data_IF_732208071742
#
_entry.id   IF_732208071742
#
_cell.length_a   1.000
_cell.length_b   1.000
_cell.length_c   1.000
_cell.angle_alpha   90.00
_cell.angle_beta   90.00
_cell.angle_gamma   90.00
#
_symmetry.space_group_name_H-M   'P 1'
#
loop_
_entity.id
_entity.type
_entity.pdbx_description
1 polymer ?
#
# COMPACT_ATOMS: atom_id res chain seq x y z
N UNK A 1 0.25 -4.67 -7.61
CA UNK A 1 0.18 -3.99 -9.06
C UNK A 1 0.70 -4.89 -10.14
N UNK A 2 0.18 -4.34 -11.24
CA UNK A 2 0.24 -4.97 -12.41
C UNK A 2 2.11 -5.06 -12.95
N UNK A 3 2.24 -6.60 -13.42
CA UNK A 3 3.64 -6.59 -13.20
C UNK A 3 3.44 -7.61 -15.04
N UNK A 4 4.92 -8.20 -15.70
CA UNK A 4 4.86 -8.86 -16.75
C UNK A 4 4.33 -10.20 -15.80
N UNK A 5 3.65 -10.82 -17.16
CA UNK A 5 3.12 -12.35 -16.63
C UNK A 5 4.43 -13.65 -16.26
N UNK A 6 5.48 -12.76 -16.96
CA UNK A 6 7.20 -13.66 -16.89
C UNK A 6 7.89 -13.22 -15.59
N UNK A 7 6.84 -12.13 -15.17
CA UNK A 7 8.13 -11.38 -13.66
C UNK A 7 8.11 -12.85 -12.74
N UNK A 8 9.33 -12.49 -11.95
CA UNK A 8 9.13 -13.28 -10.68
C UNK A 8 8.29 -12.66 -9.47
N UNK A 9 7.54 -11.54 -9.95
CA UNK A 9 6.93 -10.80 -8.83
C UNK A 9 5.34 -11.27 -9.09
N UNK A 10 5.07 -11.91 -10.00
CA UNK A 10 3.71 -12.82 -10.20
C UNK A 10 3.15 -12.98 -8.55
N UNK A 11 2.04 -12.78 -8.66
CA UNK A 11 1.06 -13.38 -7.37
C UNK A 11 0.42 -14.72 -7.92
N UNK A 12 -0.28 -15.47 -6.90
CA UNK A 12 -1.02 -16.47 -7.56
C UNK A 12 -1.49 -17.09 -6.11
N UNK A 13 -2.91 -16.96 -6.86
CA UNK A 13 -3.99 -17.25 -5.46
C UNK A 13 -4.14 -18.44 -5.33
N UNK A 14 -4.35 -19.21 -3.86
CA UNK A 14 -4.80 -20.17 -3.26
C UNK A 14 -5.92 -21.55 -3.93
N UNK A 15 -7.04 -20.17 -3.70
CA UNK A 15 -8.14 -20.75 -4.26
C UNK A 15 -8.68 -20.08 -5.53
N UNK A 16 -7.75 -20.61 -6.85
CA UNK A 16 -7.94 -20.20 -7.95
C UNK A 16 -9.01 -21.05 -8.95
N UNK A 17 -8.80 -22.03 -8.24
CA UNK A 17 -9.66 -23.10 -8.87
C UNK A 17 -10.89 -22.82 -8.75
N UNK A 18 -11.65 -22.76 -7.38
CA UNK A 18 -13.00 -22.70 -6.85
C UNK A 18 -13.17 -21.51 -7.53
N UNK A 19 -12.89 -20.34 -7.51
CA UNK A 19 -12.91 -18.88 -8.43
C UNK A 19 -13.77 -19.41 -9.66
N UNK A 20 -12.57 -20.01 -10.08
CA UNK A 20 -13.21 -20.74 -12.35
C UNK A 20 -14.20 -21.76 -11.97
N UNK A 21 -14.44 -22.17 -10.65
CA UNK A 21 -15.71 -23.32 -10.90
C UNK A 21 -17.11 -22.38 -10.20
N UNK A 22 -17.01 -21.52 -9.64
CA UNK A 22 -17.66 -20.13 -8.84
C UNK A 22 -18.19 -21.19 -7.45
N UNK A 23 -17.42 -21.55 -6.56
CA UNK A 23 -17.56 -22.59 -5.91
C UNK A 23 -17.18 -21.91 -4.52
N UNK A 24 -17.56 -20.80 -3.94
CA UNK A 24 -17.02 -20.20 -3.08
C UNK A 24 -18.30 -19.31 -2.19
N UNK A 25 -19.68 -19.93 -2.08
CA UNK A 25 -20.67 -19.75 -1.39
C UNK A 25 -20.95 -18.34 -1.18
N UNK A 26 -21.97 -17.76 -0.35
CA UNK A 26 -22.42 -16.30 -0.53
C UNK A 26 -21.02 -15.31 0.40
N UNK A 27 -20.43 -16.69 1.45
CA UNK A 27 -19.58 -15.23 2.17
C UNK A 27 -17.95 -15.38 1.02
N UNK A 28 -18.05 -15.95 0.18
CA UNK A 28 -17.21 -15.59 -0.83
C UNK A 28 -15.72 -16.37 -0.63
N UNK A 29 -14.53 -15.88 -0.99
CA UNK A 29 -13.26 -16.84 -0.86
C UNK A 29 -12.54 -15.79 -0.88
N UNK A 30 -11.39 -15.88 0.34
CA UNK A 30 -10.47 -14.80 0.76
C UNK A 30 -9.26 -15.12 -0.38
N UNK A 31 -9.07 -13.83 -0.78
CA UNK A 31 -7.80 -13.23 -1.97
C UNK A 31 -6.67 -14.09 -1.18
N UNK A 32 -6.61 -15.63 -0.59
CA UNK A 32 -5.10 -15.80 0.05
C UNK A 32 -3.84 -15.97 -1.38
N UNK A 33 -2.68 -16.00 -0.89
CA UNK A 33 -1.65 -16.17 -1.91
C UNK A 33 -0.91 -17.41 -1.81
N UNK A 34 -1.09 -18.18 -2.57
CA UNK A 34 0.06 -19.27 -2.86
C UNK A 34 1.30 -19.21 -3.11
N UNK A 35 1.55 -17.99 -3.52
CA UNK A 35 3.26 -17.61 -4.04
C UNK A 35 3.70 -17.39 -2.48
N UNK A 36 3.13 -16.45 -1.42
CA UNK A 36 3.33 -15.93 -0.39
C UNK A 36 2.50 -16.71 0.70
N UNK A 37 3.08 -17.42 1.44
CA UNK A 37 2.60 -18.24 2.71
C UNK A 37 2.26 -17.44 3.82
N UNK A 38 0.73 -17.06 4.25
CA UNK A 38 0.29 -16.73 5.37
C UNK A 38 0.35 -15.20 4.38
N UNK A 39 -0.09 -15.03 3.81
CA UNK A 39 -0.30 -13.54 3.02
C UNK A 39 -1.68 -13.87 2.28
N UNK A 40 -2.32 -12.30 2.12
CA UNK A 40 -3.62 -12.41 1.10
C UNK A 40 -3.87 -11.15 0.65
N UNK A 41 -4.03 -10.43 -0.47
CA UNK A 41 -4.73 -9.21 -1.00
C UNK A 41 -5.79 -8.44 0.15
N UNK A 42 -5.27 -7.35 0.31
CA UNK A 42 -5.76 -6.49 1.11
C UNK A 42 -6.37 -5.24 1.00
N UNK A 43 -7.12 -4.61 1.86
CA UNK A 43 -7.10 -3.43 1.23
C UNK A 43 -6.13 -2.26 2.49
N UNK A 44 -5.34 -1.77 1.64
CA UNK A 44 -3.95 -0.90 1.83
C UNK A 44 -4.37 0.06 2.78
N UNK A 45 -5.50 0.79 3.07
CA UNK A 45 -5.89 1.44 3.99
C UNK A 45 -5.82 0.96 5.46
N UNK A 46 -6.16 -0.47 5.93
CA UNK A 46 -6.29 -0.88 6.96
C UNK A 46 -4.93 -0.47 7.76
N UNK A 47 -4.08 -0.32 6.59
CA UNK A 47 -2.49 -0.96 7.32
C UNK A 47 -2.01 0.88 7.15
N UNK A 48 -2.36 1.16 6.48
CA UNK A 48 -1.27 2.64 5.78
C UNK A 48 -2.30 4.00 6.69
N UNK A 49 -3.30 3.41 7.52
CA UNK A 49 -3.51 4.99 8.58
C UNK A 49 -3.98 5.76 7.09
N UNK A 50 -5.00 5.24 6.34
CA UNK A 50 -5.18 6.10 5.01
C UNK A 50 -5.55 7.68 5.31
N UNK A 51 -5.71 8.48 4.61
CA UNK A 51 -5.54 10.04 4.77
C UNK A 51 -6.99 10.04 4.51
N UNK A 52 -7.87 10.56 5.64
CA UNK A 52 -9.10 11.10 5.25
C UNK A 52 -9.54 11.71 3.89
N UNK A 53 -8.75 12.46 2.99
CA UNK A 53 -8.95 12.72 1.40
C UNK A 53 -9.32 11.30 0.83
N UNK A 54 -8.40 10.45 0.62
CA UNK A 54 -8.69 8.92 -0.01
C UNK A 54 -10.06 8.26 -0.06
N UNK A 55 -10.00 8.24 1.56
CA UNK A 55 -11.41 7.49 2.35
C UNK A 55 -12.55 8.58 1.57
N UNK A 56 -12.38 10.03 1.04
CA UNK A 56 -13.49 10.99 1.08
C UNK A 56 -13.71 10.45 -0.27
N UNK A 57 -12.52 9.87 -1.09
CA UNK A 57 -12.87 9.66 -2.96
C UNK A 57 -13.29 8.37 -2.68
N UNK A 58 -13.54 7.52 -1.96
CA UNK A 58 -13.71 6.31 -2.31
C UNK A 58 -12.51 4.98 -2.74
N UNK A 59 -11.37 5.82 -2.58
CA UNK A 59 -10.33 4.59 -3.53
C UNK A 59 -9.45 4.58 -2.42
N UNK A 60 -9.52 2.98 -2.74
CA UNK A 60 -8.39 2.49 -1.74
C UNK A 60 -7.11 1.39 -2.28
N UNK A 61 -6.39 1.46 -2.24
CA UNK A 61 -5.41 0.93 -2.79
C UNK A 61 -5.16 -0.74 -2.56
N UNK A 62 -4.66 -1.82 -3.16
CA UNK A 62 -5.42 -3.18 -2.85
C UNK A 62 -3.56 -3.44 -2.28
N UNK A 63 -3.46 -4.01 -1.37
CA UNK A 63 -2.49 -4.50 -1.14
C UNK A 63 -1.79 -5.57 -0.39
N UNK A 64 -0.44 -5.91 0.03
CA UNK A 64 -0.04 -7.35 0.38
C UNK A 64 -0.36 -7.23 1.90
N UNK A 65 -1.16 -8.10 2.64
CA UNK A 65 -1.24 -8.51 4.02
C UNK A 65 -1.32 -9.64 4.23
N UNK A 66 -0.98 -9.82 5.98
CA UNK A 66 -1.44 -11.09 6.58
C UNK A 66 -2.69 -11.73 6.31
N UNK A 67 -2.83 -13.01 6.01
CA UNK A 67 -3.81 -13.84 5.58
C UNK A 67 -5.33 -13.57 6.34
N UNK A 68 -5.14 -13.07 7.29
CA UNK A 68 -6.43 -13.21 8.22
C UNK A 68 -6.53 -11.70 7.80
N UNK A 69 -6.26 -10.67 6.86
CA UNK A 69 -6.82 -9.62 6.58
C UNK A 69 -6.82 -9.58 5.30
N UNK A 70 -7.31 -10.74 4.66
CA UNK A 70 -7.52 -11.37 2.82
C UNK A 70 -8.77 -10.26 3.08
N UNK A 71 -9.04 -10.28 1.96
CA UNK A 71 -10.18 -9.30 1.39
C UNK A 71 -11.18 -10.90 0.58
N UNK A 72 -12.27 -10.93 1.25
CA UNK A 72 -13.40 -11.67 0.91
C UNK A 72 -13.97 -11.41 0.05
N UNK A 73 -13.90 -12.42 -0.97
CA UNK A 73 -14.25 -11.72 -3.04
C UNK A 73 -15.17 -13.30 -3.47
N UNK A 74 -16.40 -12.54 -4.07
CA UNK A 74 -17.11 -13.36 -5.17
C UNK A 74 -16.72 -13.00 -6.54
N UNK A 75 -16.97 -13.79 -7.56
CA UNK A 75 -17.11 -13.23 -8.64
C UNK A 75 -18.10 -12.90 -9.66
N UNK A 76 -18.46 -12.19 -9.95
CA UNK A 76 -19.62 -11.57 -10.75
C UNK A 76 -18.71 -11.57 -12.14
N UNK A 77 -19.55 -12.29 -13.38
CA UNK A 77 -18.37 -12.65 -14.39
C UNK A 77 -16.93 -12.69 -14.16
N UNK A 78 -16.52 -11.75 -14.83
CA UNK A 78 -15.13 -11.57 -14.44
C UNK A 78 -14.96 -10.48 -13.31
N UNK A 79 -16.00 -10.09 -12.61
CA UNK A 79 -15.19 -8.89 -11.48
C UNK A 79 -15.08 -9.40 -9.96
N UNK A 80 -13.76 -9.07 -9.65
CA UNK A 80 -13.33 -9.56 -7.95
C UNK A 80 -14.47 -8.56 -7.12
N UNK A 81 -15.50 -8.58 -6.40
CA UNK A 81 -16.78 -8.27 -6.08
C UNK A 81 -16.08 -8.70 -4.43
N UNK A 82 -15.53 -7.50 -3.25
CA UNK A 82 -15.72 -7.70 -1.67
C UNK A 82 -16.88 -7.99 -1.21
N UNK A 83 -17.23 -8.91 -0.59
CA UNK A 83 -18.50 -9.38 0.07
C UNK A 83 -18.77 -8.16 1.23
N UNK A 84 -17.78 -7.82 1.91
CA UNK A 84 -18.39 -7.08 2.74
C UNK A 84 -18.42 -5.62 2.51
N UNK A 85 -18.02 -4.79 1.64
CA UNK A 85 -18.51 -3.56 1.20
C UNK A 85 -18.50 -3.42 -0.16
N UNK A 86 -19.16 -4.43 -1.30
CA UNK A 86 -19.34 -4.26 -1.95
C UNK A 86 -18.26 -3.53 -3.55
N UNK A 87 -16.55 -3.12 -2.97
CA UNK A 87 -16.14 -3.07 -3.52
C UNK A 87 -15.55 -3.57 -4.83
N UNK A 88 -15.54 -3.23 -5.63
CA UNK A 88 -14.51 -4.42 -6.87
C UNK A 88 -12.85 -4.28 -6.83
N UNK A 89 -12.36 -4.96 -7.00
CA UNK A 89 -11.10 -4.69 -7.97
C UNK A 89 -10.48 -4.57 -9.04
N UNK A 90 -9.77 -3.12 -8.78
CA UNK A 90 -9.58 -2.48 -10.49
C UNK A 90 -8.30 -2.15 -10.86
N UNK A 91 -7.75 -2.23 -12.01
CA UNK A 91 -6.27 -1.22 -12.29
C UNK A 91 -6.71 0.16 -11.89
N UNK A 92 -6.18 1.07 -11.51
CA UNK A 92 -6.50 2.78 -11.25
C UNK A 92 -6.58 3.33 -12.45
N UNK A 93 -6.05 3.11 -13.56
CA UNK A 93 -6.28 3.25 -14.88
C UNK A 93 -5.98 2.03 -16.27
N UNK A 94 -5.55 2.41 -17.15
CA UNK A 94 -5.47 1.42 -18.28
C UNK A 94 -4.57 0.37 -17.73
N UNK A 95 -4.27 -0.84 -18.03
CA UNK A 95 -3.48 -1.91 -17.07
C UNK A 95 -2.35 -1.86 -18.20
N UNK A 96 -1.36 -1.69 -17.93
CA UNK A 96 0.08 -1.40 -18.06
C UNK A 96 1.00 -1.99 -17.07
N UNK A 97 2.17 -2.33 -17.41
CA UNK A 97 3.43 -2.35 -16.18
C UNK A 97 3.54 -1.65 -15.17
N UNK A 98 3.85 -1.07 -14.02
CA UNK A 98 3.31 -0.64 -12.66
C UNK A 98 2.21 -0.02 -12.25
N UNK A 99 1.36 -0.51 -13.13
CA UNK A 99 0.04 -0.14 -12.80
C UNK A 99 -0.48 -0.15 -11.24
N UNK A 100 -1.13 0.76 -10.47
CA UNK A 100 -2.14 0.22 -9.26
C UNK A 100 -2.98 -0.58 -9.16
N UNK A 101 -3.52 -0.81 -8.30
CA UNK A 101 -4.59 -2.07 -7.90
C UNK A 101 -5.66 -1.37 -7.08
N UNK A 102 -6.43 -1.23 -6.90
CA UNK A 102 -7.12 -0.85 -6.05
C UNK A 102 -8.48 -1.57 -5.53
N UNK A 103 -9.43 -0.91 -4.67
CA UNK A 103 -10.93 -1.56 -4.34
C UNK A 103 -11.48 0.13 -4.65
N UNK A 104 -12.48 0.01 -5.33
CA UNK A 104 -13.50 1.17 -5.49
C UNK A 104 -14.82 0.67 -5.57
N UNK A 105 -15.80 1.49 -5.41
CA UNK A 105 -17.58 1.48 -5.81
C UNK A 105 -17.99 0.40 -6.60
N UNK A 106 -18.69 -0.21 -7.09
CA UNK A 106 -19.21 -0.66 -7.68
C UNK A 106 -19.92 0.07 -8.45
N UNK A 107 -19.85 1.26 -9.15
CA UNK A 107 -20.62 2.29 -10.05
C UNK A 107 -20.35 1.84 -11.44
N UNK A 108 -21.24 2.06 -12.33
CA UNK A 108 -21.45 1.99 -13.64
C UNK A 108 -20.35 2.02 -14.36
N UNK A 109 -19.56 3.40 -13.95
CA UNK A 109 -18.09 3.87 -14.66
C UNK A 109 -17.25 3.16 -13.92
N UNK A 110 -16.86 2.40 -12.91
CA UNK A 110 -16.11 1.51 -12.08
C UNK A 110 -16.19 0.53 -12.98
N UNK A 111 -17.20 -0.12 -13.62
CA UNK A 111 -17.12 -1.87 -14.07
C UNK A 111 -16.10 -1.68 -15.40
N UNK A 112 -15.45 -0.53 -15.77
CA UNK A 112 -15.02 -0.15 -17.08
C UNK A 112 -13.78 -0.34 -16.69
N UNK A 113 -12.99 -1.57 -17.20
CA UNK A 113 -10.94 -1.88 -16.95
C UNK A 113 -11.26 -2.63 -15.39
N UNK A 114 -12.71 -3.19 -15.11
CA UNK A 114 -12.43 -4.48 -13.60
C UNK A 114 -12.35 -5.78 -13.94
N UNK A 115 -12.56 -6.21 -15.54
CA UNK A 115 -12.37 -7.49 -15.79
C UNK A 115 -11.10 -8.47 -15.39
N UNK A 116 -11.29 -9.01 -14.62
CA UNK A 116 -9.81 -10.12 -14.38
C UNK A 116 -10.23 -11.40 -15.28
N UNK A 117 -8.85 -11.53 -15.25
CA UNK A 117 -8.89 -13.57 -15.41
C UNK A 117 -7.77 -14.19 -14.59
N UNK A 118 -8.44 -15.12 -13.85
CA UNK A 118 -7.82 -16.26 -13.19
C UNK A 118 -7.82 -17.36 -13.71
N UNK A 119 -6.58 -17.33 -13.85
CA UNK A 119 -5.24 -18.59 -14.61
C UNK A 119 -5.55 -20.07 -14.25
N UNK A 120 -5.51 -20.85 -14.70
CA UNK A 120 -5.59 -22.21 -14.36
C UNK A 120 -3.74 -22.04 -13.47
N UNK A 121 -2.71 -21.56 -13.37
CA UNK A 121 -1.46 -21.22 -12.48
C UNK A 121 -1.58 -20.65 -11.20
N UNK A 122 -3.02 -20.15 -11.27
CA UNK A 122 -3.42 -18.88 -10.09
C UNK A 122 -2.92 -17.38 -10.10
N UNK A 123 -1.97 -17.02 -11.44
CA UNK A 123 -2.13 -15.73 -11.70
C UNK A 123 -3.47 -15.66 -11.68
N UNK A 124 -3.49 -14.15 -11.69
CA UNK A 124 -4.77 -13.06 -12.00
C UNK A 124 -4.56 -12.25 -12.64
N UNK A 125 -4.62 -11.47 -13.78
CA UNK A 125 -4.76 -10.54 -14.87
C UNK A 125 -5.72 -9.87 -15.13
N UNK A 126 -5.48 -8.55 -16.06
CA UNK A 126 -6.46 -7.85 -16.48
C UNK A 126 -7.14 -7.79 -17.55
N UNK A 127 -8.17 -8.24 -17.99
CA UNK A 127 -9.01 -9.33 -19.42
C UNK A 127 -8.60 -7.95 -20.51
N UNK A 128 -8.36 -7.23 -20.13
CA UNK A 128 -8.02 -6.12 -21.37
C UNK A 128 -5.66 -5.80 -21.41
N UNK A 129 -5.66 -6.57 -20.66
CA UNK A 129 -3.70 -6.98 -21.03
C UNK A 129 -3.52 -8.11 -20.38
N UNK A 130 -3.98 -9.44 -20.92
CA UNK A 130 -3.65 -10.90 -20.05
C UNK A 130 -1.81 -11.21 -20.10
N UNK A 131 -0.96 -10.31 -20.64
CA UNK A 131 0.02 -10.12 -20.90
C UNK A 131 0.74 -9.69 -19.18
N UNK A 132 -0.61 -8.80 -18.79
CA UNK A 132 0.16 -8.66 -17.06
C UNK A 132 -0.35 -9.42 -16.12
N UNK A 133 -0.32 -9.54 -15.19
CA UNK A 133 -0.53 -10.32 -13.80
C UNK A 133 -0.84 -9.16 -12.65
N UNK A 134 -1.21 -9.62 -11.73
CA UNK A 134 -1.07 -9.15 -10.23
C UNK A 134 0.40 -9.43 -9.76
N UNK A 135 1.01 -8.41 -9.04
CA UNK A 135 2.58 -9.13 -8.92
C UNK A 135 2.41 -7.94 -7.22
N UNK A 136 3.38 -8.79 -6.79
CA UNK A 136 3.96 -8.18 -5.13
C UNK A 136 5.20 -7.61 -5.63
N UNK A 137 5.31 -6.29 -5.59
CA UNK A 137 6.45 -5.38 -5.59
C UNK A 137 7.46 -5.67 -4.51
N UNK A 138 8.34 -6.08 -4.59
CA UNK A 138 9.03 -6.29 -3.20
C UNK A 138 9.30 -4.88 -3.14
N UNK A 139 9.27 -3.70 -3.71
CA UNK A 139 9.80 -2.15 -3.43
C UNK A 139 8.89 -1.80 -2.51
N UNK A 140 8.98 -0.91 -1.70
CA UNK A 140 7.23 -0.67 -0.31
C UNK A 140 7.66 0.98 -0.81
N UNK A 141 6.64 1.81 -0.80
CA UNK A 141 6.87 3.18 -0.75
C UNK A 141 7.71 3.81 0.97
N UNK A 142 8.12 4.76 -0.15
CA UNK A 142 8.51 5.44 1.52
C UNK A 142 7.60 6.45 1.90
N UNK A 143 7.76 5.90 3.78
CA UNK A 143 7.05 6.85 4.39
C UNK A 143 7.54 7.24 5.45
N UNK A 144 6.52 7.97 6.66
CA UNK A 144 7.33 8.64 7.91
C UNK A 144 6.94 7.40 8.84
N UNK A 145 7.80 7.24 9.87
CA UNK A 145 7.60 5.86 10.71
C UNK A 145 8.37 6.52 12.09
N UNK A 146 8.11 6.40 13.23
CA UNK A 146 8.60 6.95 14.53
C UNK A 146 10.63 6.73 14.41
N UNK A 147 11.13 7.43 14.54
CA UNK A 147 12.73 7.33 15.25
C UNK A 147 12.50 6.19 15.96
N UNK A 148 13.52 5.62 15.86
CA UNK A 148 13.25 4.73 17.55
C UNK A 148 12.04 3.45 16.86
N UNK A 149 11.85 3.40 15.55
CA UNK A 149 11.09 2.42 14.80
C UNK A 149 11.91 1.19 14.39
N UNK A 150 11.79 -0.20 14.06
CA UNK A 150 12.64 -1.25 13.83
C UNK A 150 12.55 -0.60 12.26
N UNK A 151 11.35 0.02 11.45
CA UNK A 151 10.83 0.31 9.98
C UNK A 151 12.23 1.54 9.31
N UNK A 152 12.43 2.13 10.59
CA UNK A 152 13.09 3.70 10.55
C UNK A 152 14.36 3.03 9.40
N UNK A 153 14.87 3.79 8.34
CA UNK A 153 15.54 3.66 7.06
C UNK A 153 17.25 4.62 7.88
N UNK A 154 18.22 3.75 7.88
CA UNK A 154 19.37 4.83 7.90
C UNK A 154 20.23 4.39 7.39
N UNK A 155 21.11 5.36 6.29
CA UNK A 155 21.64 5.72 5.42
C UNK A 155 23.45 5.26 5.68
N UNK A 156 23.97 5.09 4.17
CA UNK A 156 25.29 4.42 4.57
C UNK A 156 26.22 5.76 4.13
N UNK A 157 25.82 6.61 3.33
CA UNK A 157 26.82 7.95 3.37
C UNK A 157 25.97 9.14 4.37
N UNK A 158 25.15 9.09 5.56
CA UNK A 158 25.04 9.70 6.06
C UNK A 158 25.79 11.27 6.57
N UNK A 159 27.26 10.82 6.39
CA UNK A 159 28.29 11.57 6.83
C UNK A 159 28.37 12.65 5.87
N UNK A 160 28.54 11.90 4.67
CA UNK A 160 28.29 13.13 3.45
C UNK A 160 27.23 13.75 3.28
N UNK A 161 26.25 13.05 3.34
CA UNK A 161 24.74 13.86 3.34
C UNK A 161 24.58 15.17 4.38
N UNK A 162 25.03 15.09 5.44
CA UNK A 162 25.17 15.94 6.60
C UNK A 162 25.87 16.93 5.61
N UNK A 163 27.60 16.68 5.80
CA UNK A 163 28.33 17.66 5.03
C UNK A 163 27.58 18.25 3.63
N UNK A 164 26.83 17.56 2.94
CA UNK A 164 26.00 18.55 2.18
C UNK A 164 24.82 19.32 2.42
N UNK A 165 24.24 19.16 3.61
CA UNK A 165 23.43 20.10 4.37
C UNK A 165 23.94 21.25 5.08
N UNK A 166 25.48 20.83 5.54
CA UNK A 166 26.35 22.51 5.88
C UNK A 166 26.53 22.95 5.22
N UNK A 167 26.34 22.69 3.85
CA UNK A 167 26.55 23.71 3.06
C UNK A 167 28.56 23.52 2.33
N UNK A 168 28.99 22.51 2.96
CA UNK A 168 30.49 22.04 3.02
C UNK A 168 30.40 21.71 1.56
N UNK A 169 29.86 20.90 0.87
CA UNK A 169 29.50 20.27 -0.51
C UNK A 169 29.19 21.26 -1.60
N UNK A 170 30.18 21.19 -2.61
CA UNK A 170 29.52 22.65 -3.78
C UNK A 170 28.33 21.78 -4.42
N UNK A 171 27.61 22.92 -5.13
CA UNK A 171 26.28 22.62 -5.66
C UNK A 171 26.72 22.05 -7.26
N UNK A 172 27.76 21.92 -7.34
CA UNK A 172 28.27 21.36 -9.07
C UNK A 172 28.72 20.30 -8.80
N UNK A 173 28.53 19.48 -7.56
CA UNK A 173 29.31 18.16 -7.44
C UNK A 173 27.85 17.43 -6.89
N UNK A 174 27.96 15.61 -8.00
CA UNK A 174 27.43 14.58 -8.21
C UNK A 174 26.74 14.48 -6.58
N UNK A 175 25.97 14.21 -6.57
CA UNK A 175 24.52 13.64 -5.58
C UNK A 175 24.86 12.55 -4.93
N UNK A 176 24.45 12.78 -3.41
CA UNK A 176 25.33 11.44 -2.67
C UNK A 176 23.98 10.14 -2.78
N UNK A 177 24.50 9.14 -2.94
CA UNK A 177 23.83 8.07 -3.23
C UNK A 177 22.45 7.62 -2.02
N UNK A 178 21.22 7.24 -1.84
CA UNK A 178 20.51 6.83 -0.89
C UNK A 178 20.53 5.60 -0.09
N UNK A 179 21.93 5.02 -0.78
CA UNK A 179 22.05 3.37 -0.27
C UNK A 179 21.92 3.07 1.09
N UNK A 180 21.00 2.31 1.58
CA UNK A 180 20.94 1.88 2.67
C UNK A 180 21.31 1.55 3.84
N UNK A 181 21.91 1.62 4.95
CA UNK A 181 23.11 0.64 5.79
C UNK A 181 21.94 0.30 6.27
N UNK A 182 20.87 0.51 6.99
CA UNK A 182 19.70 -0.44 7.68
C UNK A 182 19.48 -1.83 6.83
N UNK A 183 20.01 -1.83 5.38
CA UNK A 183 19.45 -3.04 4.97
C UNK A 183 20.30 -2.91 3.37
N UNK A 184 21.20 -4.03 3.50
CA UNK A 184 22.45 -4.18 3.08
C UNK A 184 21.95 -3.96 1.17
N UNK A 185 22.78 -3.85 0.45
CA UNK A 185 22.76 -3.84 -0.86
C UNK A 185 21.12 -2.96 -1.81
N UNK A 186 20.53 -2.80 -0.69
CA UNK A 186 19.34 -1.89 -0.50
C UNK A 186 19.42 -0.49 -0.76
N UNK A 187 18.92 0.17 -1.52
CA UNK A 187 18.57 1.95 -2.07
C UNK A 187 17.42 2.09 -1.91
N UNK A 188 16.95 3.73 -1.64
CA UNK A 188 15.71 4.47 -1.98
C UNK A 188 15.80 4.50 -3.69
N UNK A 189 14.86 4.04 -4.63
CA UNK A 189 15.30 4.16 -6.01
C UNK A 189 14.05 4.62 -6.05
N UNK A 190 14.11 5.46 -7.54
CA UNK A 190 13.07 5.84 -8.59
C UNK A 190 12.20 4.60 -8.92
N UNK A 191 10.87 4.38 -9.00
CA UNK A 191 10.31 3.30 -9.39
C UNK A 191 10.39 3.63 -10.43
N UNK A 192 11.15 2.50 -11.57
CA UNK A 192 11.26 1.98 -13.06
C UNK A 192 9.57 2.24 -13.85
N UNK A 193 9.13 1.55 -13.25
CA UNK A 193 7.95 1.43 -14.18
C UNK A 193 6.75 2.34 -14.16
N UNK A 194 6.92 3.50 -13.40
CA UNK A 194 6.25 4.45 -13.28
C UNK A 194 6.76 6.09 -13.18
N UNK A 195 7.15 6.06 -14.54
CA UNK A 195 7.92 7.13 -15.46
C UNK A 195 7.98 8.50 -14.80
N UNK A 196 6.62 8.91 -14.15
CA UNK A 196 6.38 10.27 -13.42
C UNK A 196 5.01 10.83 -13.89
N UNK A 197 4.11 11.61 -12.84
CA UNK A 197 2.76 11.86 -13.16
C UNK A 197 2.72 13.04 -13.21
N UNK A 198 2.60 13.52 -14.18
CA UNK A 198 2.00 14.94 -14.28
C UNK A 198 0.64 15.72 -14.02
N UNK A 199 1.16 16.29 -13.06
CA UNK A 199 -0.51 16.55 -11.80
C UNK A 199 -0.47 18.02 -12.31
N UNK A 200 -1.04 18.63 -13.16
CA UNK A 200 -1.21 20.25 -13.47
C UNK A 200 -0.07 20.96 -13.89
N UNK A 201 0.84 21.93 -12.67
CA UNK A 201 1.52 22.45 -12.26
C UNK A 201 2.54 21.70 -11.70
N UNK A 202 2.79 20.32 -11.48
CA UNK A 202 3.46 19.42 -10.55
C UNK A 202 3.82 18.54 -11.23
N UNK A 203 5.11 17.87 -11.54
CA UNK A 203 5.58 16.61 -11.66
C UNK A 203 5.41 15.66 -10.81
N UNK A 204 5.22 14.77 -9.78
CA UNK A 204 5.73 13.73 -8.97
C UNK A 204 6.30 12.74 -9.44
N UNK A 205 7.59 12.24 -8.44
CA UNK A 205 8.15 10.44 -9.20
C UNK A 205 7.61 9.84 -7.28
N UNK A 206 7.29 8.65 -7.80
CA UNK A 206 7.19 7.46 -6.66
C UNK A 206 8.35 7.24 -6.45
N UNK A 207 8.54 7.56 -4.72
CA UNK A 207 10.04 6.80 -4.50
C UNK A 207 9.87 5.31 -3.78
N UNK A 208 10.98 4.47 -4.29
CA UNK A 208 10.41 3.02 -3.04
C UNK A 208 12.01 2.50 -3.13
N UNK A 209 11.85 1.90 -1.72
CA UNK A 209 12.84 1.60 -1.11
C UNK A 209 13.00 -0.17 -1.46
N UNK A 210 14.15 -0.29 -1.08
CA UNK A 210 14.34 -1.84 -1.48
C UNK A 210 15.01 -1.95 -3.17
N UNK A 211 14.91 -1.71 -4.11
CA UNK A 211 15.89 -1.14 -5.45
C UNK A 211 17.47 -1.83 -4.96
N UNK A 212 17.64 -2.29 -5.78
CA UNK A 212 19.31 -2.64 -5.60
C UNK A 212 20.30 -1.15 -5.20
N UNK A 213 21.08 -1.48 -4.27
CA UNK A 213 21.88 -0.19 -4.08
C UNK A 213 22.88 0.67 -4.93
N UNK A 214 23.28 0.11 -6.39
CA UNK A 214 23.43 0.61 -7.11
C UNK A 214 22.99 1.72 -8.28
N UNK A 215 21.53 1.47 -8.10
CA UNK A 215 20.64 2.18 -8.68
C UNK A 215 19.85 2.74 -7.58
N UNK A 216 20.15 3.32 -6.64
CA UNK A 216 19.90 4.31 -5.63
C UNK A 216 20.10 5.63 -5.70
N UNK A 217 18.47 6.67 -5.81
CA UNK A 217 18.20 7.73 -6.28
C UNK A 217 19.81 8.73 -5.66
N UNK A 218 20.30 9.46 -6.44
CA UNK A 218 21.40 10.55 -5.84
C UNK A 218 20.57 11.57 -5.51
N UNK A 219 20.86 12.22 -4.39
CA UNK A 219 20.18 13.14 -2.98
C UNK A 219 21.48 13.89 -2.78
N UNK A 220 20.80 15.44 -2.81
CA UNK A 220 21.73 16.49 -1.52
C UNK A 220 20.56 17.31 -1.38
N UNK A 221 21.48 18.09 -0.36
CA UNK A 221 20.58 19.39 0.26
C UNK A 221 20.73 20.66 -0.13
N UNK A 222 19.94 21.08 -0.19
CA UNK A 222 19.62 22.56 -0.81
C UNK A 222 19.89 23.69 0.55
N UNK A 223 20.08 24.86 -0.06
CA UNK A 223 20.74 25.86 0.68
C UNK A 223 19.19 26.13 1.84
N UNK A 224 18.45 25.25 1.58
CA UNK A 224 16.45 25.58 2.15
C UNK A 224 16.52 24.29 3.02
N UNK A 225 17.86 23.44 2.85
CA UNK A 225 17.69 22.32 3.67
C UNK A 225 16.68 21.34 3.19
N UNK A 226 16.21 21.25 1.83
CA UNK A 226 15.28 20.78 1.29
C UNK A 226 16.40 19.17 0.81
N UNK A 227 15.55 18.10 0.68
CA UNK A 227 16.17 16.83 0.02
C UNK A 227 16.14 17.05 -1.68
N UNK A 228 16.47 17.52 -2.22
CA UNK A 228 16.76 17.39 -3.60
C UNK A 228 17.47 16.29 -4.44
N UNK A 229 16.82 15.35 -4.88
CA UNK A 229 17.43 14.65 -6.03
C UNK A 229 17.15 14.77 -7.30
N UNK A 230 18.77 14.36 -7.98
CA UNK A 230 20.03 14.49 -9.29
C UNK A 230 18.80 14.38 -10.33
N UNK A 231 17.96 13.62 -10.22
CA UNK A 231 16.87 12.82 -11.49
C UNK A 231 16.04 13.78 -11.58
N UNK A 232 15.75 13.63 -12.87
CA UNK A 232 14.05 14.49 -13.12
C UNK A 232 14.72 15.73 -13.01
N UNK A 233 15.39 16.42 -13.27
CA UNK A 233 16.04 18.02 -13.27
C UNK A 233 15.85 18.65 -11.40
N UNK A 234 16.27 17.96 -10.22
CA UNK A 234 16.35 18.70 -9.35
C UNK A 234 15.21 18.71 -8.57
N UNK A 235 14.15 17.15 -8.84
CA UNK A 235 12.88 16.96 -8.12
C UNK A 235 13.46 16.77 -6.37
N UNK A 236 12.49 17.60 -5.28
CA UNK A 236 12.20 17.72 -4.27
C UNK A 236 11.62 16.31 -3.31
N UNK A 237 12.53 15.92 -2.56
CA UNK A 237 11.29 15.17 -1.93
C UNK A 237 10.31 15.69 -0.69
N UNK A 238 8.90 14.99 -0.83
CA UNK A 238 7.76 15.62 -0.11
C UNK A 238 6.96 14.99 0.43
N UNK A 239 6.60 15.21 1.72
CA UNK A 239 5.53 14.52 2.42
C UNK A 239 3.95 14.38 1.58
N UNK A 240 3.07 14.09 1.65
CA UNK A 240 1.97 13.68 1.02
C UNK A 240 1.05 14.36 1.87
N UNK A 241 0.34 15.23 1.18
CA UNK A 241 -0.69 16.11 1.73
C UNK A 241 0.25 17.03 2.90
N UNK A 242 1.47 17.35 3.05
CA UNK A 242 2.31 18.21 4.19
C UNK A 242 2.14 17.68 5.70
N UNK A 243 1.59 16.56 6.10
CA UNK A 243 1.24 16.22 7.43
C UNK A 243 2.24 15.47 8.01
N UNK A 244 3.16 16.11 8.78
CA UNK A 244 4.27 15.54 8.93
C UNK A 244 3.87 14.65 10.35
N UNK A 245 3.20 13.29 9.95
CA UNK A 245 2.50 12.18 10.81
C UNK A 245 3.29 10.97 10.58
N UNK A 246 3.32 10.10 11.62
CA UNK A 246 3.65 8.67 11.48
C UNK A 246 2.57 8.23 10.06
N UNK A 247 2.99 7.15 9.13
CA UNK A 247 2.34 6.28 7.76
C UNK A 247 2.30 7.64 6.90
N UNK A 248 2.57 8.50 6.56
CA UNK A 248 2.43 9.34 5.93
C UNK A 248 3.52 8.80 4.81
N UNK A 249 2.73 9.22 3.78
CA UNK A 249 3.62 8.48 2.42
C UNK A 249 4.82 9.90 1.82
N UNK A 250 5.70 9.63 1.24
CA UNK A 250 7.23 10.40 0.78
C UNK A 250 6.65 9.88 -0.40
N UNK A 251 7.08 11.04 -1.67
CA UNK A 251 6.79 11.28 -2.82
C UNK A 251 7.93 12.30 -3.08
N UNK A 252 8.71 12.24 -4.42
CA UNK A 252 9.03 13.42 -4.90
C UNK A 252 8.28 14.28 -5.66
N UNK A 253 9.13 15.44 -5.65
CA UNK A 253 7.72 16.55 -6.59
C UNK A 253 8.24 17.49 -6.82
N UNK A 254 8.29 18.10 -7.92
CA UNK A 254 8.59 19.37 -8.92
C UNK A 254 7.36 20.22 -8.91
N UNK A 255 7.49 21.44 -8.70
CA UNK A 255 6.62 22.49 -9.28
C UNK A 255 6.86 22.99 -10.79
N UNK A 256 5.72 23.06 -12.01
CA UNK A 256 6.50 22.73 -13.10
C UNK A 256 6.32 24.60 -13.38
N UNK A 257 6.54 25.69 -12.72
CA UNK A 257 6.30 26.86 -12.51
C UNK A 257 7.42 28.26 -12.50
N UNK A 258 7.30 29.05 -13.01
CA UNK A 258 8.54 29.81 -12.49
C UNK A 258 9.11 30.22 -11.46
N UNK A 259 8.25 30.24 -10.63
CA UNK A 259 8.67 30.22 -9.08
C UNK A 259 8.19 28.95 -8.13
N UNK A 260 8.96 27.99 -8.03
CA UNK A 260 8.07 27.11 -7.94
C UNK A 260 8.37 26.89 -6.18
N UNK A 261 7.30 26.32 -5.57
CA UNK A 261 7.25 26.43 -3.99
C UNK A 261 8.16 25.65 -3.14
N UNK A 262 8.98 26.06 -1.91
CA UNK A 262 10.00 25.67 -1.55
C UNK A 262 9.30 24.33 -1.11
N UNK A 263 10.22 22.93 -1.56
CA UNK A 263 9.56 21.36 -0.52
C UNK A 263 9.88 21.55 1.23
N UNK A 264 9.89 20.38 1.57
CA UNK A 264 10.26 20.41 3.37
C UNK A 264 11.47 20.72 3.55
N UNK A 265 11.88 21.03 4.86
CA UNK A 265 12.83 20.99 5.33
C UNK A 265 13.26 19.62 6.24
N UNK A 266 14.76 18.81 5.89
CA UNK A 266 14.67 17.62 6.18
C UNK A 266 16.49 17.97 7.00
N UNK A 267 16.66 16.81 7.97
CA UNK A 267 17.95 16.71 8.53
C UNK A 267 18.43 15.15 8.55
N UNK A 268 20.17 15.00 8.61
CA UNK A 268 20.31 14.00 8.72
C UNK A 268 20.42 13.77 9.95
N UNK A 269 20.34 13.34 10.56
CA UNK A 269 20.37 12.45 12.34
C UNK A 269 21.64 11.69 12.63
N UNK A 270 22.30 11.80 13.93
CA UNK A 270 23.62 11.23 14.01
C UNK A 270 23.40 9.86 14.18
N UNK A 271 22.44 9.26 14.18
CA UNK A 271 21.98 7.63 13.67
C UNK A 271 21.81 7.51 12.34
N UNK A 272 22.29 8.15 11.53
CA UNK A 272 22.04 7.95 9.75
C UNK A 272 20.64 8.03 9.39
N UNK A 273 19.86 8.06 10.02
CA UNK A 273 18.30 8.56 9.86
C UNK A 273 17.73 9.68 9.04
N UNK A 274 16.91 9.65 8.73
CA UNK A 274 16.64 11.19 8.17
C UNK A 274 15.09 11.62 8.15
N UNK A 275 14.86 12.84 9.13
CA UNK A 275 13.50 13.45 9.25
C UNK A 275 13.45 14.74 9.12
N UNK A 276 11.88 14.85 9.24
CA UNK A 276 11.52 16.31 8.62
C UNK A 276 11.98 17.63 9.84
N UNK A 277 13.12 18.54 9.44
CA UNK A 277 12.79 19.43 10.96
C UNK A 277 12.47 19.58 11.40
N UNK A 278 10.97 19.74 10.78
CA UNK A 278 10.09 20.16 12.12
C UNK A 278 8.89 19.45 13.01
N UNK A 279 9.70 17.88 12.53
CA UNK A 279 9.18 16.66 13.12
C UNK A 279 10.09 15.64 13.28
N UNK A 280 11.35 16.04 14.52
CA UNK A 280 12.58 15.09 14.49
C UNK A 280 12.11 13.59 15.33
N UNK A 281 11.17 13.68 15.81
CA UNK A 281 10.44 12.65 16.05
C UNK A 281 9.99 10.93 15.31
N UNK A 282 9.92 11.37 14.09
CA UNK A 282 9.39 10.79 13.03
C UNK A 282 10.77 11.39 12.19
N UNK A 283 10.84 9.37 11.26
CA UNK A 283 11.95 9.53 10.26
C UNK A 283 11.84 8.70 8.80
N UNK A 284 12.18 9.36 7.77
CA UNK A 284 12.10 7.90 6.67
C UNK A 284 12.09 6.85 7.40
N UNK A 285 10.97 5.71 6.48
CA UNK A 285 10.87 4.42 7.00
C UNK A 285 9.94 3.47 6.09
N UNK A 286 10.16 2.27 6.14
CA UNK A 286 9.09 1.65 5.68
C UNK A 286 8.06 1.83 6.36
N UNK A 287 6.52 1.44 5.47
CA UNK A 287 5.10 1.83 6.03
C UNK A 287 5.25 0.68 7.26
N UNK A 288 4.90 0.90 8.75
CA UNK A 288 4.41 0.17 9.85
C UNK A 288 3.24 -0.43 9.63
N UNK A 289 3.39 -1.91 8.95
CA UNK A 289 1.43 -2.55 8.99
C UNK A 289 1.46 -2.85 10.42
N UNK A 290 0.53 -1.98 10.85
CA UNK A 290 -0.35 -2.44 12.08
C UNK A 290 -1.38 -3.46 11.34
N UNK A 291 -0.92 -4.41 12.29
CA UNK A 291 -2.00 -5.78 12.21
C UNK A 291 -3.25 -5.22 13.06
N UNK A 292 -4.31 -4.82 12.27
CA UNK A 292 -5.30 -4.34 13.25
C UNK A 292 -5.37 -5.94 14.21
N UNK A 293 -5.58 -6.10 15.59
CA UNK A 293 -5.99 -6.64 16.59
C UNK A 293 -7.28 -7.26 16.11
N UNK A 294 -7.67 -8.47 15.50
CA UNK A 294 -8.56 -9.42 14.94
C UNK A 294 -8.94 -9.28 16.30
N UNK A 295 -10.15 -8.80 17.18
CA UNK A 295 -11.11 -9.06 18.19
C UNK A 295 -11.60 -10.02 17.35
N UNK A 296 -11.72 -11.22 17.62
CA UNK A 296 -11.96 -12.55 17.41
C UNK A 296 -13.20 -12.15 18.24
N UNK A 297 -15.02 -12.21 17.56
CA UNK A 297 -15.55 -12.58 18.51
C UNK A 297 -15.94 -13.64 19.31
N UNK A 298 -15.81 -13.69 20.51
CA UNK A 298 -16.18 -14.64 21.20
C UNK A 298 -17.28 -15.49 20.97
N UNK A 299 -17.40 -16.01 19.87
CA UNK A 299 -18.96 -16.72 19.71
C UNK A 299 -18.88 -18.13 20.85
N UNK A 300 -19.23 -17.91 21.42
CA UNK A 300 -20.15 -19.04 22.23
C UNK A 300 -19.82 -20.51 22.48
N UNK A 301 -18.53 -20.35 23.57
CA UNK A 301 -18.61 -22.07 23.57
C UNK A 301 -18.68 -21.62 25.27
N UNK A 302 -20.11 -21.59 25.51
CA UNK A 302 -20.23 -22.12 27.34
C UNK A 302 -22.32 -22.28 27.55
N UNK A 303 -23.26 -23.12 26.35
CA UNK A 303 -23.96 -23.17 27.27
C UNK A 303 -24.91 -24.57 26.80
N UNK A 304 -23.43 -26.01 27.01
CA UNK A 304 -24.33 -27.06 27.23
C UNK A 304 -23.90 -27.81 28.94
N UNK A 305 -24.51 -27.03 29.57
CA UNK A 305 -24.80 -27.99 30.64
C UNK A 305 -26.10 -27.39 31.45
N UNK A 306 -26.33 -29.17 31.73
CA UNK A 306 -27.71 -29.52 32.32
C UNK A 306 -28.99 -28.39 32.26
N UNK A 307 -30.20 -29.09 31.59
CA UNK A 307 -31.27 -29.10 32.63
C UNK A 307 -31.75 -30.31 31.99
N UNK A 308 -32.16 -31.57 33.04
CA UNK A 308 -33.18 -32.57 32.99
C UNK A 308 -34.00 -32.18 34.34
N UNK A 309 -35.22 -32.39 34.05
CA UNK A 309 -36.45 -32.70 34.34
C UNK A 309 -37.09 -31.59 35.33
N UNK A 310 -37.84 -30.81 35.04
CA UNK A 310 -38.92 -30.99 35.90
C UNK A 310 -40.39 -30.69 35.08
N UNK A 311 -41.60 -31.85 35.07
CA UNK A 311 -42.42 -32.23 34.37
C UNK A 311 -43.51 -31.98 35.50
N UNK A 312 -44.90 -31.30 35.14
CA UNK A 312 -46.49 -31.23 35.23
C UNK A 312 -46.97 -29.94 35.19
N UNK A 313 -47.90 -30.39 34.41
CA UNK A 313 -49.07 -29.61 34.29
C UNK A 313 -49.31 -27.77 34.07
N UNK A 314 -50.54 -27.60 33.20
CA UNK A 314 -52.04 -27.63 32.58
C UNK A 314 -52.18 -27.26 31.75
N UNK A 315 -52.54 -27.09 30.82
CA UNK A 315 -54.26 -26.36 30.19
C UNK A 315 -53.90 -25.10 30.03
N UNK A 316 -54.04 -24.59 28.90
CA UNK A 316 -55.57 -23.43 28.51
C UNK A 316 -55.46 -23.03 27.33
N UNK A 317 -56.29 -23.13 26.37
CA UNK A 317 -56.57 -22.25 25.11
C UNK A 317 -56.28 -20.95 25.28
N UNK A 318 -55.81 -19.92 23.70
CA UNK A 318 -57.15 -19.03 23.66
C UNK A 318 -56.07 -18.36 22.38
N UNK A 319 -55.95 -18.64 21.12
CA UNK A 319 -56.49 -17.30 20.51
C UNK A 319 -56.87 -15.83 21.06
N UNK A 320 -55.80 -14.73 19.99
CA UNK A 320 -56.04 -13.85 19.33
C UNK A 320 -55.25 -13.19 18.79
N UNK A 321 -55.75 -12.39 17.30
CA UNK A 321 -55.19 -11.80 16.87
C UNK A 321 -55.14 -10.49 17.53
N UNK A 322 -54.04 -9.25 16.39
CA UNK A 322 -53.83 -7.82 16.35
C UNK A 322 -52.82 -7.26 17.88
N UNK A 323 -52.31 -6.40 17.43
CA UNK A 323 -51.93 -4.87 17.02
C UNK A 323 -50.30 -4.60 16.40
N UNK A 324 -50.10 -3.94 15.59
CA UNK A 324 -49.98 -2.70 15.16
C UNK A 324 -49.74 -1.94 16.43
#
# INVERSE_FOLDING_TARGET
>A
FLVPVTSQCCITLKYAKKFNEYDYGPSGLPLELSSHPHKGIAYLSTYLGATNALKKLGIFFAGIGPKEGSACVIREGNLLQCVKNNDILRSYHKPVNGTAVLWNSADEHAKQNSGWIIRQDGKVSPEQAPHLCLGALPQCGLHLVSRDSQNRLTFEYHLELKESQNNLIPNDKKGIPLTLSSHPNCGVVYRSESPTFEVHNFTVVHLCIGGPSESSALARFSKSKELVLDEHGGIVMFVVGGLLERGRGVIAKRYNCDQPRPGQPFQVNDDGSISPVDAPHIALGFPEIKIPNVECPDEVSSRLTSQTVDSSKERHKNELTKYL
#
